data_IF_880551851265
#
_entry.id   IF_880551851265
#
_cell.length_a   1.000
_cell.length_b   1.000
_cell.length_c   1.000
_cell.angle_alpha   90.00
_cell.angle_beta   90.00
_cell.angle_gamma   90.00
#
_symmetry.space_group_name_H-M   'P 1'
#
loop_
_entity.id
_entity.type
_entity.pdbx_description
1 polymer ?
#
# COMPACT_ATOMS: atom_id res chain seq x y z
N UNK A 1 -7.74 -1.90 -12.96
CA UNK A 1 -7.35 -0.85 -12.32
C UNK A 1 -6.85 -1.65 -11.21
N UNK A 2 -5.64 -0.61 -11.35
CA UNK A 2 -4.71 -0.95 -10.29
C UNK A 2 -4.44 0.32 -8.95
N UNK A 3 -3.45 0.09 -7.56
CA UNK A 3 -3.94 1.12 -6.99
C UNK A 3 -2.93 1.16 -6.14
N UNK A 4 -2.10 2.01 -5.79
CA UNK A 4 -1.39 1.98 -4.84
C UNK A 4 -1.54 2.38 -3.44
N UNK A 5 -0.91 1.82 -2.26
CA UNK A 5 -0.95 1.87 -0.91
C UNK A 5 0.17 2.08 -0.57
N UNK A 6 0.04 3.13 0.37
CA UNK A 6 1.46 4.03 0.39
C UNK A 6 1.16 4.09 2.47
N UNK A 7 2.36 3.36 3.11
CA UNK A 7 2.47 4.16 4.54
C UNK A 7 3.68 4.08 4.93
N UNK A 8 3.87 4.54 6.05
CA UNK A 8 5.52 4.89 6.80
C UNK A 8 5.40 4.44 8.06
N UNK A 9 6.43 4.16 8.64
CA UNK A 9 5.92 2.90 9.66
C UNK A 9 8.16 3.32 10.53
N UNK A 10 7.45 2.78 11.59
CA UNK A 10 9.36 2.67 12.39
C UNK A 10 10.13 1.52 11.44
N UNK A 11 11.42 1.80 11.38
CA UNK A 11 11.97 1.38 11.13
C UNK A 11 12.49 -0.20 11.57
N UNK A 12 12.22 -0.10 12.91
CA UNK A 12 12.47 -1.39 13.61
C UNK A 12 10.76 -2.42 13.40
N UNK A 13 10.03 -1.74 12.99
CA UNK A 13 8.60 -2.34 12.81
C UNK A 13 8.89 -2.62 11.30
N UNK A 14 9.57 -2.11 10.49
CA UNK A 14 8.90 -2.61 8.78
C UNK A 14 8.82 -3.69 8.56
N UNK A 15 9.71 -4.53 8.91
CA UNK A 15 9.80 -6.25 8.86
C UNK A 15 8.35 -6.52 8.87
N UNK A 16 7.96 -6.21 10.05
CA UNK A 16 6.39 -6.60 10.84
C UNK A 16 5.44 -6.20 10.24
N UNK A 17 5.46 -4.63 9.76
CA UNK A 17 4.37 -4.38 9.11
C UNK A 17 4.19 -4.27 7.68
N UNK A 18 5.15 -4.66 6.97
CA UNK A 18 5.39 -5.63 5.64
C UNK A 18 4.73 -6.75 5.43
N UNK A 19 5.02 -7.81 6.66
CA UNK A 19 4.39 -8.68 6.67
C UNK A 19 3.04 -8.81 6.59
N UNK A 20 2.60 -7.76 7.81
CA UNK A 20 1.04 -7.67 7.92
C UNK A 20 0.12 -6.72 6.52
N UNK A 21 1.42 -6.10 6.35
CA UNK A 21 0.40 -5.53 4.39
C UNK A 21 -0.16 -6.53 3.76
N UNK A 22 0.94 -7.38 3.31
CA UNK A 22 0.91 -8.72 2.86
C UNK A 22 -0.21 -9.33 3.02
N UNK A 23 0.11 -9.27 4.11
CA UNK A 23 -1.56 -11.17 4.92
C UNK A 23 -2.67 -9.84 4.69
N UNK A 24 -2.84 -8.96 4.86
CA UNK A 24 -4.02 -7.75 5.07
C UNK A 24 -4.37 -7.94 3.09
N UNK A 25 -3.67 -7.78 2.53
CA UNK A 25 -3.84 -7.62 1.35
C UNK A 25 -4.59 -9.30 0.50
N UNK A 26 -3.65 -9.86 0.94
CA UNK A 26 -4.46 -11.76 0.49
C UNK A 26 -5.69 -12.12 1.22
N UNK A 27 -5.51 -11.33 2.38
CA UNK A 27 -6.98 -11.81 3.00
C UNK A 27 -8.16 -10.86 2.52
N UNK A 28 -8.01 -9.99 1.89
CA UNK A 28 -9.26 -9.15 1.10
C UNK A 28 -9.31 -9.64 -0.11
N UNK A 29 -8.49 -11.04 -0.83
CA UNK A 29 -8.26 -11.47 -2.24
C UNK A 29 -7.12 -10.47 -3.07
N UNK A 30 -6.64 -9.47 -2.84
CA UNK A 30 -5.97 -8.74 -3.50
C UNK A 30 -4.25 -9.21 -3.39
N UNK A 31 -3.94 -8.96 -4.56
CA UNK A 31 -2.53 -9.94 -5.05
C UNK A 31 -1.81 -8.55 -5.94
N UNK A 32 -0.91 -8.35 -4.61
CA UNK A 32 0.35 -7.81 -4.74
C UNK A 32 1.30 -7.71 -6.18
N UNK A 33 0.95 -6.30 -6.91
CA UNK A 33 1.80 -6.53 -8.36
C UNK A 33 3.67 -6.09 -8.10
N UNK A 34 3.90 -5.31 -7.02
CA UNK A 34 5.18 -5.16 -6.70
C UNK A 34 5.13 -4.45 -5.02
N UNK A 35 5.94 -4.38 -4.56
CA UNK A 35 6.06 -3.78 -3.32
C UNK A 35 7.83 -3.34 -3.24
N UNK A 36 7.60 -2.14 -2.83
CA UNK A 36 8.76 -1.58 -2.62
C UNK A 36 8.91 -0.81 -1.02
N UNK A 37 10.12 -1.27 -0.77
CA UNK A 37 10.27 -0.36 0.50
C UNK A 37 11.85 0.32 0.12
N UNK A 38 11.57 1.92 1.01
CA UNK A 38 12.84 2.55 0.79
C UNK A 38 12.89 2.65 2.70
N UNK A 39 14.19 3.11 2.50
CA UNK A 39 14.68 3.73 4.50
C UNK A 39 14.60 4.95 4.07
N UNK A 40 13.68 5.88 4.61
CA UNK A 40 14.34 7.13 5.05
C UNK A 40 14.81 7.35 5.94
N UNK A 41 15.55 8.68 6.03
CA UNK A 41 15.98 9.69 7.04
C UNK A 41 15.54 9.23 8.41
N UNK A 42 16.49 8.96 9.28
CA UNK A 42 16.09 8.70 10.56
C UNK A 42 15.40 7.44 10.69
N UNK A 43 14.62 7.17 11.70
CA UNK A 43 13.79 6.43 12.36
C UNK A 43 12.34 5.52 11.33
N UNK A 44 12.42 6.43 9.93
CA UNK A 44 11.07 6.27 9.41
C UNK A 44 11.66 4.65 7.77
N UNK A 45 10.87 3.92 7.65
CA UNK A 45 10.34 3.35 6.50
C UNK A 45 9.79 4.14 6.09
N UNK A 46 9.43 3.67 4.93
CA UNK A 46 8.31 3.76 3.72
C UNK A 46 8.06 2.79 2.94
N UNK A 47 6.68 2.08 2.52
CA UNK A 47 6.14 1.02 2.26
C UNK A 47 5.53 1.38 0.96
N UNK A 48 5.54 0.85 -0.25
CA UNK A 48 4.25 1.08 -1.25
C UNK A 48 4.05 -0.77 -1.63
N UNK A 49 2.31 -0.69 -1.63
CA UNK A 49 2.06 -1.67 -2.67
C UNK A 49 1.21 -1.38 -3.27
N UNK A 50 1.56 -2.31 -4.84
CA UNK A 50 0.75 -2.16 -6.05
C UNK A 50 0.02 -3.39 -6.26
N UNK A 51 -1.57 -2.95 -5.94
CA UNK A 51 -1.98 -4.02 -6.44
C UNK A 51 -3.27 -4.04 -7.10
N UNK A 52 -3.90 -4.84 -7.64
CA UNK A 52 -4.61 -4.64 -9.17
C UNK A 52 -5.94 -4.96 -8.41
N UNK A 53 -7.10 -4.31 -8.99
CA UNK A 53 -8.22 -4.40 -8.12
C UNK A 53 -9.38 -4.08 -9.25
N UNK A 54 -10.42 -5.22 -8.89
CA UNK A 54 -11.30 -5.40 -9.70
C UNK A 54 -12.52 -4.75 -9.21
N UNK A 55 -13.41 -3.60 -9.75
CA UNK A 55 -14.48 -3.07 -9.44
C UNK A 55 -14.33 -2.18 -8.43
N UNK A 56 -14.89 -1.69 -7.28
CA UNK A 56 -14.95 -1.02 -6.20
C UNK A 56 -13.14 -0.60 -5.66
N UNK A 57 -12.32 -0.30 -5.44
CA UNK A 57 -11.24 0.22 -5.33
C UNK A 57 -11.15 0.68 -3.76
N UNK A 58 -12.01 1.27 -3.38
CA UNK A 58 -12.08 2.06 -2.14
C UNK A 58 -12.81 0.91 -1.28
N UNK A 59 -13.59 0.67 -1.88
CA UNK A 59 -14.13 -0.73 -1.00
C UNK A 59 -13.47 -1.59 -0.68
N UNK A 60 -12.93 -2.36 -1.85
CA UNK A 60 -11.68 -3.52 -1.89
C UNK A 60 -10.43 -3.45 -0.62
N UNK A 61 -10.26 -2.18 -0.34
CA UNK A 61 -8.90 -1.82 -0.05
C UNK A 61 -9.74 -1.17 1.53
N UNK A 62 -10.56 -0.95 1.76
CA UNK A 62 -11.28 -0.60 3.11
C UNK A 62 -10.64 -1.79 4.72
N UNK A 63 -11.08 -3.40 4.33
CA UNK A 63 -10.54 -3.83 5.46
C UNK A 63 -8.73 -3.99 5.78
N UNK A 64 -8.17 -3.55 4.43
CA UNK A 64 -6.61 -3.50 4.47
C UNK A 64 -5.98 -2.32 5.35
N UNK A 65 -7.00 -1.10 4.82
CA UNK A 65 -6.71 0.44 5.53
C UNK A 65 -7.08 0.07 7.09
N UNK A 66 -8.27 -0.42 7.79
CA UNK A 66 -8.89 -0.46 8.60
C UNK A 66 -7.83 -1.26 9.85
N UNK A 67 -7.23 -2.47 9.14
CA UNK A 67 -6.32 -3.17 9.93
C UNK A 67 -4.83 -2.71 10.10
N UNK A 68 -4.48 -1.70 9.22
CA UNK A 68 -3.30 -1.45 9.15
C UNK A 68 -3.20 0.30 9.91
N UNK A 69 -4.74 0.61 9.58
CA UNK A 69 -4.33 2.00 10.98
C UNK A 69 -4.61 1.91 11.87
N UNK A 70 -4.39 0.82 12.68
CA UNK A 70 -4.67 0.06 14.11
C UNK A 70 -3.24 -0.08 14.74
N UNK A 71 -2.13 -0.19 13.60
CA UNK A 71 -0.90 -0.53 14.13
C UNK A 71 -0.44 0.37 14.81
N UNK A 72 0.64 0.73 15.76
CA UNK A 72 1.17 1.78 16.33
C UNK A 72 2.59 2.50 15.86
N UNK A 73 3.04 1.17 15.38
CA UNK A 73 4.04 1.56 14.49
C UNK A 73 3.70 2.36 13.36
N UNK A 74 2.66 2.61 12.65
CA UNK A 74 2.54 2.93 11.34
C UNK A 74 2.45 4.18 11.47
N UNK A 75 2.74 5.71 11.01
CA UNK A 75 2.69 6.95 10.79
C UNK A 75 2.26 7.63 10.20
N UNK A 76 1.98 7.18 9.35
CA UNK A 76 0.96 7.56 7.72
C UNK A 76 0.72 6.26 6.98
N UNK A 77 -0.43 6.66 6.54
CA UNK A 77 -1.32 5.94 5.44
C UNK A 77 -2.07 6.52 4.94
N UNK A 78 -1.73 5.58 3.25
CA UNK A 78 -2.92 6.24 3.10
C UNK A 78 -2.89 5.46 1.07
N UNK A 79 -3.78 5.66 0.21
CA UNK A 79 -3.88 5.01 -0.69
C UNK A 79 -4.09 5.85 -2.19
N UNK A 80 -3.94 5.09 -3.47
CA UNK A 80 -4.32 5.92 -4.61
C UNK A 80 -4.80 5.23 -5.67
N UNK A 81 -5.08 5.85 -7.04
CA UNK A 81 -5.45 4.85 -7.92
C UNK A 81 -4.32 5.20 -8.93
N UNK A 82 -3.41 4.08 -9.69
CA UNK A 82 -2.53 3.89 -10.29
C UNK A 82 -2.83 4.60 -11.89
N UNK A 83 -2.21 5.44 -12.37
CA UNK A 83 -2.63 6.10 -13.72
C UNK A 83 -1.89 6.09 -14.82
N UNK A 84 -0.83 5.15 -14.53
CA UNK A 84 0.27 5.22 -15.13
C UNK A 84 -0.11 5.03 -16.72
N UNK A 85 -1.08 4.28 -17.09
CA UNK A 85 -1.70 4.21 -18.63
C UNK A 85 -2.08 5.61 -19.26
N UNK A 86 -2.48 6.53 -18.10
CA UNK A 86 -3.21 7.46 -18.27
C UNK A 86 -2.48 8.24 -18.82
N UNK A 87 -1.60 8.19 -18.51
CA UNK A 87 -0.27 9.79 -19.00
C UNK A 87 0.14 9.05 -20.42
N UNK A 88 -0.18 8.18 -21.43
CA UNK A 88 0.38 7.96 -22.16
C UNK A 88 -0.90 8.61 -23.37
N UNK A 89 -2.57 8.44 -22.86
CA UNK A 89 -3.25 8.63 -23.33
C UNK A 89 -3.32 10.67 -23.48
N UNK A 90 -2.95 11.15 -22.21
CA UNK A 90 -2.62 12.48 -22.19
C UNK A 90 -1.35 13.20 -23.12
N UNK A 91 -0.82 12.39 -23.68
CA UNK A 91 0.39 12.80 -24.30
C UNK A 91 -0.05 12.60 -25.80
N UNK A 92 -0.99 11.74 -26.22
CA UNK A 92 -1.23 11.35 -27.53
C UNK A 92 -2.38 12.55 -28.14
#
# INVERSE_FOLDING_TARGET
>A
MRAAVHLECERGAEAYIRALLLQALSASGLAPTGLRARRERGEVASLRATVAVNGDVAQALEPVISRLCLEPGVSDLHWHLEEGDTKHQALA
#
